data_IF_742833974541
#
_entry.id   IF_742833974541
#
_cell.length_a   1.000
_cell.length_b   1.000
_cell.length_c   1.000
_cell.angle_alpha   90.00
_cell.angle_beta   90.00
_cell.angle_gamma   90.00
#
_symmetry.space_group_name_H-M   'P 1'
#
loop_
_entity.id
_entity.type
_entity.pdbx_description
1 polymer ?
#
# COMPACT_ATOMS: atom_id res chain seq x y z
N UNK A 1 34.64 -0.36 -28.42
CA UNK A 1 33.34 -0.77 -27.60
C UNK A 1 32.49 -0.01 -26.78
N UNK A 2 31.45 0.10 -26.88
CA UNK A 2 30.16 0.85 -26.38
C UNK A 2 30.54 1.39 -24.73
N UNK A 3 30.05 2.13 -24.15
CA UNK A 3 30.51 2.13 -22.63
C UNK A 3 29.68 1.49 -21.68
N UNK A 4 30.51 0.79 -20.82
CA UNK A 4 29.65 -0.15 -20.02
C UNK A 4 28.85 0.30 -18.98
N UNK A 5 27.66 0.12 -19.41
CA UNK A 5 26.84 0.76 -18.22
C UNK A 5 25.96 0.08 -17.73
N UNK A 6 25.68 -0.11 -16.30
CA UNK A 6 25.02 -0.54 -15.32
C UNK A 6 23.43 -0.16 -15.33
N UNK A 7 22.55 -0.51 -15.30
CA UNK A 7 21.20 0.36 -14.74
C UNK A 7 20.31 -0.55 -13.59
N UNK A 8 20.36 -0.44 -12.57
CA UNK A 8 19.56 -0.99 -11.37
C UNK A 8 17.99 -0.35 -11.29
N UNK A 9 16.93 -0.88 -11.48
CA UNK A 9 15.80 -0.83 -10.88
C UNK A 9 15.76 -1.56 -9.52
N UNK A 10 14.94 -0.40 -8.37
CA UNK A 10 14.76 -0.95 -7.11
C UNK A 10 12.98 -1.22 -7.08
N UNK A 11 12.46 -2.13 -7.07
CA UNK A 11 11.42 -1.99 -6.24
C UNK A 11 11.40 -1.82 -4.95
N UNK A 12 10.07 -0.46 -4.74
CA UNK A 12 10.22 0.31 -3.32
C UNK A 12 9.17 0.29 -2.90
N UNK A 13 8.14 -0.34 -3.93
CA UNK A 13 6.80 -0.25 -3.33
C UNK A 13 5.92 -1.55 -4.22
N UNK A 14 5.08 -2.16 -3.55
CA UNK A 14 4.34 -3.57 -3.89
C UNK A 14 2.74 -3.24 -3.92
N UNK A 15 1.97 -2.98 -4.97
CA UNK A 15 0.78 -3.19 -5.08
C UNK A 15 -0.34 -4.72 -5.08
N UNK A 16 -1.35 -4.82 -4.44
CA UNK A 16 -1.90 -5.23 -4.40
C UNK A 16 -3.81 -5.67 -4.40
N UNK A 17 -4.20 -6.06 -5.21
CA UNK A 17 -5.47 -5.65 -5.73
C UNK A 17 -6.32 -6.62 -5.39
N UNK A 18 -7.24 -6.90 -4.43
CA UNK A 18 -8.61 -7.61 -4.39
C UNK A 18 -9.94 -6.80 -3.80
N UNK A 19 -10.94 -7.82 -3.69
CA UNK A 19 -12.08 -7.30 -3.45
C UNK A 19 -12.68 -8.07 -2.39
N UNK A 20 -13.21 -7.14 -1.50
CA UNK A 20 -13.97 -7.49 0.11
C UNK A 20 -15.16 -8.42 0.02
N UNK A 21 -15.58 -8.46 -1.74
CA UNK A 21 -16.93 -9.44 -1.68
C UNK A 21 -18.05 -8.81 -1.77
N UNK A 22 -18.49 -7.84 -1.24
CA UNK A 22 -19.84 -6.67 -1.00
C UNK A 22 -19.15 -5.27 -1.40
N UNK A 23 -20.66 -4.65 -1.75
CA UNK A 23 -20.43 -2.96 -2.24
C UNK A 23 -20.54 -1.89 -0.92
N UNK A 24 -19.19 -1.39 -0.92
CA UNK A 24 -19.40 -0.66 0.38
C UNK A 24 -19.82 0.57 0.33
N UNK A 25 -20.22 1.02 1.52
CA UNK A 25 -20.72 2.22 1.95
C UNK A 25 -19.72 3.37 2.21
N UNK A 26 -18.82 3.97 1.43
CA UNK A 26 -17.37 4.85 1.64
C UNK A 26 -17.98 5.50 2.47
N UNK A 27 -18.70 6.40 2.96
CA UNK A 27 -19.36 7.18 3.91
C UNK A 27 -19.04 6.61 5.09
N UNK A 28 -19.69 5.94 5.33
CA UNK A 28 -19.78 4.65 6.80
C UNK A 28 -18.13 4.08 6.77
N UNK A 29 -17.49 3.46 6.08
CA UNK A 29 -16.25 3.19 6.12
C UNK A 29 -15.47 4.11 6.78
N UNK A 30 -15.48 5.74 6.36
CA UNK A 30 -14.34 6.36 6.63
C UNK A 30 -14.50 6.86 7.59
N UNK A 31 -15.69 7.23 8.47
CA UNK A 31 -16.50 7.34 9.74
C UNK A 31 -15.76 6.04 10.60
N UNK A 32 -16.05 4.61 10.21
CA UNK A 32 -16.07 3.75 11.15
C UNK A 32 -14.70 3.53 11.37
N UNK A 33 -13.98 3.84 10.27
CA UNK A 33 -12.10 3.61 10.06
C UNK A 33 -11.50 4.85 11.57
N UNK A 34 -12.39 6.08 11.13
CA UNK A 34 -11.83 7.42 11.92
C UNK A 34 -12.22 7.79 13.54
N UNK A 35 -13.06 6.79 14.00
CA UNK A 35 -14.27 7.00 14.98
C UNK A 35 -13.61 5.71 15.67
N UNK A 36 -13.35 4.47 15.00
CA UNK A 36 -13.94 3.07 16.03
C UNK A 36 -12.64 2.06 15.91
N UNK A 37 -11.51 3.26 15.25
CA UNK A 37 -9.91 2.34 14.86
C UNK A 37 -9.12 3.70 15.47
N UNK A 38 -7.29 3.53 15.30
CA UNK A 38 -6.43 3.96 15.55
C UNK A 38 -6.41 4.13 14.09
N UNK A 39 -6.73 3.91 13.02
CA UNK A 39 -6.34 3.91 11.66
C UNK A 39 -7.03 5.41 11.07
N UNK A 40 -6.16 5.85 10.04
CA UNK A 40 -6.45 7.17 9.87
C UNK A 40 -7.12 6.75 8.62
N UNK A 41 -8.45 7.49 8.13
CA UNK A 41 -9.03 6.94 6.95
C UNK A 41 -9.42 9.06 5.96
N UNK A 42 -9.27 9.13 4.92
CA UNK A 42 -10.26 10.29 4.22
C UNK A 42 -10.76 9.68 3.18
N UNK A 43 -11.90 10.14 2.86
CA UNK A 43 -12.60 9.84 1.18
C UNK A 43 -12.21 11.00 0.50
N UNK A 44 -11.37 10.27 -0.60
CA UNK A 44 -11.19 11.32 -1.52
C UNK A 44 -12.36 11.36 -2.76
N UNK A 45 -12.24 12.34 -3.19
CA UNK A 45 -13.54 12.86 -3.90
C UNK A 45 -12.78 13.52 -5.33
N UNK A 46 -12.14 14.15 -5.65
CA UNK A 46 -11.19 14.81 -6.32
C UNK A 46 -11.32 14.11 -7.91
N UNK A 47 -11.46 14.59 -8.81
CA UNK A 47 -11.33 14.54 -10.28
C UNK A 47 -11.85 13.23 -10.66
N UNK A 48 -13.23 12.83 -10.00
CA UNK A 48 -14.27 12.05 -10.39
C UNK A 48 -13.83 10.41 -9.87
N UNK A 49 -12.81 10.24 -9.22
CA UNK A 49 -12.00 9.08 -8.66
C UNK A 49 -12.55 9.42 -6.88
N UNK A 50 -13.51 8.42 -6.95
CA UNK A 50 -14.20 8.61 -5.48
C UNK A 50 -13.18 7.29 -4.74
N UNK A 51 -12.68 7.02 -3.95
CA UNK A 51 -12.12 6.01 -2.65
C UNK A 51 -11.69 6.27 -1.57
N UNK A 52 -11.79 5.26 -0.90
CA UNK A 52 -11.28 5.32 1.03
C UNK A 52 -9.66 5.15 0.93
N UNK A 53 -9.54 6.15 1.55
CA UNK A 53 -7.82 5.83 1.58
C UNK A 53 -7.54 5.82 3.38
N UNK A 54 -7.40 4.59 3.38
CA UNK A 54 -7.05 3.81 4.99
C UNK A 54 -5.38 4.09 4.85
N UNK A 55 -4.68 4.42 6.17
CA UNK A 55 -3.52 4.85 6.28
C UNK A 55 -3.06 3.68 7.36
N UNK A 56 -2.28 2.58 7.18
CA UNK A 56 -2.03 1.95 8.31
C UNK A 56 -0.25 2.05 9.19
N UNK A 57 -0.10 2.51 10.19
CA UNK A 57 1.29 2.58 10.45
C UNK A 57 2.13 1.65 9.86
N UNK A 58 3.25 1.82 9.07
CA UNK A 58 4.19 0.82 9.04
C UNK A 58 5.28 0.54 9.89
N UNK A 59 5.00 -0.28 10.78
CA UNK A 59 5.70 -0.13 12.01
C UNK A 59 7.30 -0.57 11.63
N UNK A 60 8.47 -0.24 11.52
CA UNK A 60 9.71 -0.13 12.25
C UNK A 60 10.48 -1.78 11.67
N UNK A 61 10.24 -2.21 10.62
CA UNK A 61 11.57 -3.03 10.32
C UNK A 61 12.03 -2.69 8.52
N UNK A 62 12.06 -1.65 8.62
CA UNK A 62 12.83 -1.13 6.74
C UNK A 62 14.03 -1.77 6.69
N UNK A 63 14.93 -1.24 8.29
CA UNK A 63 16.52 -1.69 7.26
C UNK A 63 16.20 -3.24 7.06
N UNK A 64 15.49 -4.18 7.26
CA UNK A 64 15.62 -5.72 7.42
C UNK A 64 15.07 -6.28 6.29
N UNK A 65 14.33 -5.43 5.40
CA UNK A 65 13.26 -5.56 4.05
C UNK A 65 14.01 -6.09 2.94
N UNK A 66 14.01 -6.97 2.36
CA UNK A 66 14.83 -6.97 1.18
C UNK A 66 13.42 -6.91 -0.09
N UNK A 67 14.29 -6.14 -0.77
CA UNK A 67 13.82 -5.25 -2.21
C UNK A 67 13.94 -6.00 -3.36
N UNK A 68 13.13 -6.61 -4.33
CA UNK A 68 13.82 -6.91 -5.51
C UNK A 68 13.99 -5.58 -6.33
N UNK A 69 15.71 -6.24 -6.97
CA UNK A 69 16.10 -6.03 -7.84
C UNK A 69 16.74 -6.10 -8.77
N UNK A 70 16.37 -5.43 -10.25
CA UNK A 70 16.80 -5.92 -11.24
C UNK A 70 17.81 -4.97 -12.07
N UNK A 71 19.13 -5.92 -12.46
CA UNK A 71 20.15 -5.56 -12.53
C UNK A 71 20.29 -5.77 -14.28
N UNK A 72 20.92 -4.84 -15.46
CA UNK A 72 21.32 -4.83 -16.54
C UNK A 72 22.79 -4.38 -16.08
N UNK A 73 23.57 -5.97 -17.35
CA UNK A 73 25.00 -5.69 -17.28
C UNK A 73 25.21 -6.90 -18.59
N UNK A 74 24.94 -5.88 -19.54
CA UNK A 74 24.87 -6.83 -20.92
C UNK A 74 23.92 -7.96 -20.59
N UNK A 75 23.04 -8.11 -20.03
CA UNK A 75 21.85 -9.42 -19.49
C UNK A 75 20.74 -8.81 -18.74
N UNK A 76 19.99 -9.28 -18.41
CA UNK A 76 19.00 -9.06 -17.16
C UNK A 76 19.39 -9.81 -15.76
N UNK A 77 19.50 -9.43 -14.65
CA UNK A 77 19.59 -10.32 -13.53
C UNK A 77 18.60 -9.90 -12.42
N UNK A 78 18.23 -11.00 -11.71
CA UNK A 78 17.52 -10.60 -10.71
C UNK A 78 18.26 -11.06 -9.38
N UNK A 79 17.87 -10.00 -8.70
CA UNK A 79 18.57 -9.85 -7.20
C UNK A 79 17.90 -9.10 -6.39
N UNK A 80 18.63 -9.07 -5.04
CA UNK A 80 18.09 -8.36 -4.15
C UNK A 80 18.68 -7.40 -3.35
N UNK A 81 18.17 -6.39 -2.47
CA UNK A 81 18.84 -5.57 -1.60
C UNK A 81 18.15 -5.41 -0.53
N UNK A 82 18.89 -4.81 0.54
CA UNK A 82 18.23 -4.40 1.87
C UNK A 82 17.89 -3.11 1.39
N UNK A 83 16.72 -2.95 2.13
CA UNK A 83 16.33 -1.46 2.22
C UNK A 83 17.16 -0.08 3.03
N UNK A 84 17.93 -0.47 3.75
CA UNK A 84 18.34 0.01 4.34
C UNK A 84 19.83 0.35 3.54
N UNK A 85 20.55 -0.65 2.53
CA UNK A 85 21.73 -0.07 1.29
C UNK A 85 21.00 0.48 0.48
N UNK A 86 19.28 0.21 0.37
CA UNK A 86 18.78 0.91 -0.78
C UNK A 86 18.98 2.50 -0.68
N UNK A 87 18.10 3.08 0.59
CA UNK A 87 17.99 3.97 1.31
C UNK A 87 19.29 4.99 1.39
N UNK A 88 20.36 4.26 1.76
CA UNK A 88 21.66 4.95 1.80
C UNK A 88 22.36 5.43 0.01
N UNK A 89 22.13 4.53 -0.71
CA UNK A 89 22.52 4.98 -2.46
C UNK A 89 21.40 6.20 -2.65
N UNK A 90 20.32 6.74 -1.85
CA UNK A 90 19.72 7.78 -2.72
C UNK A 90 20.32 8.97 -2.20
N UNK A 91 19.54 10.15 -3.01
CA UNK A 91 20.28 11.55 -2.46
C UNK A 91 19.28 11.99 -1.14
N UNK A 92 19.99 12.86 -0.20
CA UNK A 92 18.86 13.86 0.83
C UNK A 92 17.51 13.66 0.77
N UNK A 93 17.23 14.35 -1.11
CA UNK A 93 15.85 14.67 -1.30
C UNK A 93 14.76 13.37 -1.26
N UNK A 94 15.86 12.85 -2.01
CA UNK A 94 14.95 10.97 -2.63
C UNK A 94 14.93 10.98 -0.77
N UNK A 95 15.71 10.56 -0.33
CA UNK A 95 15.40 9.80 1.24
C UNK A 95 14.09 10.40 1.91
N UNK A 96 14.03 12.00 1.95
CA UNK A 96 13.18 12.77 2.43
C UNK A 96 11.49 12.29 1.76
N UNK A 97 11.88 12.06 0.81
CA UNK A 97 10.45 12.16 -0.28
C UNK A 97 10.03 10.33 0.24
N UNK A 98 11.08 9.58 0.23
CA UNK A 98 10.56 8.00 0.40
C UNK A 98 10.13 7.61 2.30
N UNK A 99 10.65 8.41 3.25
CA UNK A 99 10.42 8.31 4.54
C UNK A 99 8.89 8.47 4.75
N UNK A 100 8.52 9.73 4.43
CA UNK A 100 7.46 10.58 4.30
C UNK A 100 6.16 9.24 3.73
N UNK A 101 6.81 8.95 2.35
CA UNK A 101 5.78 7.42 1.74
C UNK A 101 5.29 6.25 2.55
N UNK A 102 7.11 5.96 3.15
CA UNK A 102 6.99 4.58 3.76
C UNK A 102 6.79 4.64 5.01
N UNK A 103 5.84 5.37 5.66
CA UNK A 103 5.14 5.68 6.95
C UNK A 103 3.90 4.79 7.13
N UNK A 104 3.33 4.14 5.99
CA UNK A 104 1.83 3.89 5.68
C UNK A 104 2.03 2.72 4.57
N UNK A 105 1.36 1.61 5.34
CA UNK A 105 0.77 0.67 4.33
C UNK A 105 -1.03 1.69 3.83
N UNK A 106 -0.94 1.55 2.65
CA UNK A 106 -2.40 2.27 2.43
C UNK A 106 -3.47 1.60 1.76
N UNK A 107 -4.60 1.46 2.17
CA UNK A 107 -5.81 0.16 1.39
C UNK A 107 -6.45 1.51 0.74
N UNK A 108 -6.77 1.77 -0.83
CA UNK A 108 -7.78 2.24 -1.32
C UNK A 108 -8.90 1.35 -1.75
N UNK A 109 -10.33 2.26 -0.76
CA UNK A 109 -11.64 1.12 -1.07
C UNK A 109 -12.14 1.99 -1.96
N UNK A 110 -12.65 1.30 -2.80
CA UNK A 110 -13.80 1.78 -3.62
C UNK A 110 -15.25 0.97 -3.50
N UNK A 111 -15.81 1.75 -3.99
CA UNK A 111 -17.44 1.64 -3.91
C UNK A 111 -17.58 -0.13 -4.24
N UNK A 112 -17.16 -0.18 -5.67
CA UNK A 112 -17.18 -1.68 -5.92
C UNK A 112 -16.58 -3.03 -4.79
N UNK A 113 -15.90 -2.35 -3.93
CA UNK A 113 -15.18 -3.43 -3.01
C UNK A 113 -14.05 -3.85 -3.93
N UNK A 114 -13.61 -3.21 -4.56
CA UNK A 114 -12.35 -3.48 -5.00
C UNK A 114 -11.21 -2.70 -4.15
N UNK A 115 -10.41 -3.01 -3.81
CA UNK A 115 -9.07 -2.26 -2.66
C UNK A 115 -8.18 -2.42 -3.55
N UNK A 116 -7.12 -1.14 -3.48
CA UNK A 116 -5.56 -1.55 -3.79
C UNK A 116 -4.88 -1.08 -2.49
N UNK A 117 -4.19 -2.39 -2.26
CA UNK A 117 -3.40 -1.90 -1.08
C UNK A 117 -1.79 -1.36 -1.78
N UNK A 118 -1.09 -0.85 -0.79
CA UNK A 118 0.06 -0.73 -1.39
C UNK A 118 1.46 -0.41 0.05
N UNK A 119 2.15 -1.57 -0.33
CA UNK A 119 3.33 -1.64 0.79
C UNK A 119 4.70 -1.76 0.40
N UNK A 120 5.79 -2.44 1.50
CA UNK A 120 6.70 -2.14 1.53
C UNK A 120 7.20 -3.53 0.63
N UNK A 121 7.19 -4.95 1.44
CA UNK A 121 7.08 -5.93 1.45
C UNK A 121 6.09 -6.45 1.96
N UNK A 122 6.31 -7.42 1.16
CA UNK A 122 4.79 -8.96 1.11
C UNK A 122 4.72 -9.22 2.85
N UNK A 123 6.04 -9.44 3.67
CA UNK A 123 5.81 -9.99 4.99
C UNK A 123 4.90 -9.11 5.61
N UNK A 124 5.19 -7.46 6.03
CA UNK A 124 4.81 -6.65 6.53
C UNK A 124 3.34 -6.63 6.16
N UNK A 125 3.27 -6.37 4.63
CA UNK A 125 2.03 -6.34 3.88
C UNK A 125 0.88 -7.57 4.47
N UNK A 126 1.36 -8.78 4.55
CA UNK A 126 0.44 -9.67 4.86
C UNK A 126 -0.01 -9.41 6.23
N UNK A 127 0.76 -8.96 7.75
CA UNK A 127 -0.08 -8.95 8.89
C UNK A 127 -0.62 -7.52 8.42
N UNK A 128 -0.90 -6.78 7.87
CA UNK A 128 -1.43 -5.65 8.07
C UNK A 128 -2.53 -5.74 7.44
N UNK A 129 -2.68 -6.35 6.01
CA UNK A 129 -4.10 -7.56 5.45
C UNK A 129 -5.02 -8.00 5.98
N UNK A 130 -3.92 -8.72 6.95
CA UNK A 130 -5.01 -9.66 8.07
C UNK A 130 -5.54 -8.69 9.28
N UNK A 131 -4.83 -7.94 9.38
CA UNK A 131 -5.66 -6.56 10.43
C UNK A 131 -6.71 -5.72 9.36
N UNK A 132 -6.89 -5.43 8.20
CA UNK A 132 -7.74 -4.64 7.56
C UNK A 132 -9.04 -5.50 7.41
N UNK A 133 -8.39 -6.94 7.05
CA UNK A 133 -9.60 -7.92 6.63
C UNK A 133 -10.53 -8.01 8.01
N UNK A 134 -9.93 -8.18 9.01
CA UNK A 134 -10.67 -8.53 10.72
C UNK A 134 -11.82 -7.06 10.63
N UNK A 135 -11.15 -5.75 10.55
CA UNK A 135 -11.97 -4.66 10.92
C UNK A 135 -12.96 -4.62 9.68
N UNK A 136 -12.37 -5.05 8.79
CA UNK A 136 -13.66 -4.99 7.37
C UNK A 136 -15.12 -5.93 7.87
N UNK A 137 -14.32 -7.21 8.00
CA UNK A 137 -15.59 -8.16 8.85
C UNK A 137 -16.08 -7.73 9.77
N UNK A 138 -15.43 -7.06 11.18
CA UNK A 138 -16.17 -6.22 11.84
C UNK A 138 -17.32 -5.42 11.89
N UNK A 139 -17.00 -4.57 10.60
CA UNK A 139 -17.67 -3.32 10.60
C UNK A 139 -19.13 -3.78 9.56
N UNK A 140 -18.73 -5.06 8.53
CA UNK A 140 -19.13 -5.34 7.19
C UNK A 140 -20.91 -4.74 7.52
N UNK A 141 -21.55 -5.11 8.66
CA UNK A 141 -22.87 -4.68 8.63
C UNK A 141 -23.35 -3.38 8.60
N UNK A 142 -22.11 -2.25 9.06
CA UNK A 142 -22.36 -0.72 9.32
C UNK A 142 -22.25 -0.60 7.23
N UNK A 143 -21.08 -0.81 6.87
CA UNK A 143 -20.28 -0.51 5.48
C UNK A 143 -20.98 -1.33 4.32
N UNK A 144 -21.46 -2.30 4.42
CA UNK A 144 -22.29 -2.78 3.25
C UNK A 144 -23.12 -2.45 2.88
N UNK A 145 -23.43 -1.85 1.48
CA UNK A 145 -24.65 -1.46 0.85
C UNK A 145 -25.24 -2.43 0.69
N UNK A 146 -26.99 -2.77 0.72
CA UNK A 146 -27.89 -3.54 0.54
C UNK A 146 -28.75 -2.82 -0.53
N UNK A 147 -28.69 -3.35 -1.46
CA UNK A 147 -29.15 -3.23 -3.36
C UNK A 147 -30.64 -3.37 -2.45
N UNK A 148 -31.35 -2.23 -2.33
CA UNK A 148 -32.79 -2.23 -2.17
C UNK A 148 -33.83 -2.95 -3.08
N UNK A 149 -34.21 -3.94 -3.66
CA UNK A 149 -35.15 -4.53 -4.31
C UNK A 149 -36.47 -3.80 -4.47
N UNK A 150 -37.30 -3.22 -5.26
CA UNK A 150 -38.33 -2.70 -4.65
C UNK A 150 -38.57 -3.54 -5.34
#
# INVERSE_FOLDING_TARGET
AGPNFQIKFVTVMTNIDFNVGFIVNREQLDKYMNNSTKHNSLLETSFGYTGVNIKFPANGYRGSALLPQIVYKGGWEDHTISYEKHFQSLSEKEQLKITQKDKYTTFLVFHSGNVIMSGLDKPHMESTFNEFINIINECKPSIEEKLTTT
#
